data_IF_363660277682
#
_entry.id   IF_363660277682
#
_cell.length_a   1.000
_cell.length_b   1.000
_cell.length_c   1.000
_cell.angle_alpha   90.00
_cell.angle_beta   90.00
_cell.angle_gamma   90.00
#
_symmetry.space_group_name_H-M   'P 1'
#
loop_
_entity.id
_entity.type
_entity.pdbx_description
1 polymer ?
#
# COMPACT_ATOMS: atom_id res chain seq x y z
N UNK A 1 -0.15 7.50 2.81
CA UNK A 1 0.39 8.14 3.98
C UNK A 1 -0.56 7.83 5.07
N UNK A 2 -0.85 6.81 5.92
CA UNK A 2 -1.17 6.64 6.91
C UNK A 2 -1.51 7.49 8.01
N UNK A 3 -2.60 7.37 9.16
CA UNK A 3 -3.02 8.20 10.14
C UNK A 3 -3.30 7.37 11.69
N UNK A 4 -2.60 6.89 12.32
CA UNK A 4 -2.38 5.75 13.02
C UNK A 4 -2.45 6.00 14.50
N UNK A 5 -3.49 5.75 15.39
CA UNK A 5 -3.12 5.76 16.89
C UNK A 5 -2.93 4.13 17.39
N UNK A 6 -2.04 4.56 18.04
CA UNK A 6 -1.20 3.73 19.00
C UNK A 6 -1.86 3.44 20.17
N UNK A 7 -2.06 2.17 20.72
CA UNK A 7 -2.58 1.77 22.14
C UNK A 7 -1.71 0.81 22.42
N UNK A 8 -0.87 1.23 23.61
CA UNK A 8 -0.03 0.26 24.08
C UNK A 8 -0.68 -0.67 25.34
N UNK A 9 -0.56 -1.93 25.24
CA UNK A 9 -1.52 -2.75 26.21
C UNK A 9 -0.21 -3.75 26.91
N UNK A 10 -0.95 -4.55 28.15
CA UNK A 10 -0.33 -5.00 29.32
C UNK A 10 0.75 -3.96 30.27
N UNK A 11 1.12 -4.91 31.17
CA UNK A 11 2.02 -4.30 32.50
C UNK A 11 3.13 -3.64 32.19
N UNK A 12 3.76 -4.30 31.26
CA UNK A 12 5.14 -3.60 30.65
C UNK A 12 5.22 -2.83 29.59
N UNK A 13 3.74 -2.74 28.89
CA UNK A 13 3.37 -1.87 28.02
C UNK A 13 4.29 -2.79 26.55
N UNK A 14 4.41 -3.49 26.60
CA UNK A 14 5.36 -4.43 25.51
C UNK A 14 4.86 -4.57 23.86
N UNK A 15 3.22 -4.64 24.30
CA UNK A 15 2.27 -4.87 23.11
C UNK A 15 1.57 -4.01 22.85
N UNK A 16 1.22 -3.66 21.27
CA UNK A 16 0.53 -2.72 20.73
C UNK A 16 -0.68 -2.92 20.01
N UNK A 17 -1.57 -2.05 19.54
CA UNK A 17 -1.97 -2.03 18.39
C UNK A 17 -2.16 -0.44 18.20
N UNK A 18 -2.17 -0.38 16.74
CA UNK A 18 -2.64 0.31 15.68
C UNK A 18 -3.72 0.25 15.08
N UNK A 19 -4.57 1.58 15.23
CA UNK A 19 -5.57 1.84 14.45
C UNK A 19 -5.65 3.16 13.56
N UNK A 20 -6.35 3.23 12.71
CA UNK A 20 -6.64 4.81 12.00
C UNK A 20 -7.00 4.62 10.38
N UNK A 21 -6.40 4.94 9.32
CA UNK A 21 -6.90 5.61 8.00
C UNK A 21 -5.68 5.94 7.17
N UNK A 22 -5.40 5.30 5.82
CA UNK A 22 -4.54 5.77 5.00
C UNK A 22 -5.16 6.42 3.71
N UNK A 23 -4.53 7.41 3.23
CA UNK A 23 -4.70 7.87 2.08
C UNK A 23 -3.44 7.88 1.09
N UNK A 24 -3.43 6.89 0.08
CA UNK A 24 -2.82 6.86 -0.78
C UNK A 24 -3.09 7.15 -2.07
N UNK A 25 -1.88 7.53 -2.87
CA UNK A 25 -2.24 8.81 -4.27
C UNK A 25 -1.18 8.01 -4.98
N UNK A 26 -0.96 7.03 -6.34
CA UNK A 26 -0.88 6.82 -7.58
C UNK A 26 -0.11 8.31 -8.03
N UNK A 27 1.36 8.52 -8.36
CA UNK A 27 1.88 9.63 -8.63
C UNK A 27 1.51 9.48 -10.39
N UNK A 28 1.19 10.67 -11.17
CA UNK A 28 0.78 10.99 -12.54
C UNK A 28 2.22 10.10 -12.86
N UNK A 29 1.95 9.16 -13.46
CA UNK A 29 2.91 8.72 -14.50
C UNK A 29 3.09 9.13 -15.75
N UNK A 30 3.66 10.59 -16.31
CA UNK A 30 3.78 11.04 -17.60
C UNK A 30 5.23 10.85 -18.80
N UNK A 31 5.93 9.83 -18.12
CA UNK A 31 6.90 9.31 -19.06
C UNK A 31 6.54 8.35 -20.20
N UNK A 32 6.72 8.86 -21.44
CA UNK A 32 6.18 7.94 -22.06
C UNK A 32 7.89 6.96 -22.75
N UNK A 33 7.04 5.75 -22.49
CA UNK A 33 7.91 5.22 -22.80
C UNK A 33 8.32 4.20 -24.24
N UNK A 34 8.87 4.51 -25.10
CA UNK A 34 8.55 3.82 -26.57
C UNK A 34 9.27 2.23 -26.81
N UNK A 35 8.21 1.69 -26.78
CA UNK A 35 8.70 0.04 -26.98
C UNK A 35 8.68 -0.08 -28.41
N UNK A 36 9.79 -0.29 -29.01
CA UNK A 36 9.70 -0.53 -30.45
C UNK A 36 9.67 -2.25 -30.59
N UNK A 37 9.00 -2.21 -32.03
CA UNK A 37 8.40 -3.67 -32.39
C UNK A 37 9.21 -4.77 -32.59
N UNK A 38 9.64 -5.38 -31.79
CA UNK A 38 9.80 -6.85 -31.35
C UNK A 38 8.86 -7.65 -30.89
N UNK A 39 7.98 -7.90 -31.81
CA UNK A 39 6.78 -9.48 -31.75
C UNK A 39 6.02 -9.26 -29.99
N UNK A 40 5.33 -8.39 -29.93
CA UNK A 40 4.01 -8.91 -28.99
C UNK A 40 2.95 -8.68 -29.40
N UNK A 41 2.47 -9.72 -30.18
CA UNK A 41 0.88 -9.65 -30.38
C UNK A 41 -0.43 -9.10 -30.00
N UNK A 42 -0.11 -8.06 -29.19
CA UNK A 42 -1.71 -7.72 -28.69
C UNK A 42 -1.90 -6.54 -29.38
N UNK A 43 -2.93 -5.83 -30.11
CA UNK A 43 -3.69 -4.67 -30.49
C UNK A 43 -3.78 -3.59 -29.38
N UNK A 44 -3.40 -3.10 -28.42
CA UNK A 44 -3.43 -2.13 -27.85
C UNK A 44 -2.81 -1.09 -28.09
N UNK A 45 -3.51 -0.17 -28.73
CA UNK A 45 -3.28 0.97 -29.35
C UNK A 45 -2.80 2.37 -28.15
N UNK A 46 -1.96 2.46 -27.25
CA UNK A 46 -1.26 3.12 -26.20
C UNK A 46 -2.18 4.95 -26.78
N UNK A 47 -3.24 5.13 -25.50
CA UNK A 47 -3.75 6.48 -25.74
C UNK A 47 -2.43 7.06 -24.98
N UNK A 48 -1.99 8.28 -25.94
CA UNK A 48 -1.00 8.97 -25.95
C UNK A 48 -0.10 9.72 -24.59
N UNK A 49 -1.34 9.59 -23.22
CA UNK A 49 -1.23 10.22 -22.00
C UNK A 49 -0.64 9.14 -21.25
N UNK A 50 -0.74 7.84 -21.56
CA UNK A 50 -0.08 6.76 -20.58
C UNK A 50 1.26 5.86 -20.60
N UNK A 51 2.07 6.21 -19.12
CA UNK A 51 2.93 5.30 -19.58
C UNK A 51 3.25 3.54 -19.78
N UNK A 52 2.60 2.96 -19.52
CA UNK A 52 2.35 1.68 -19.56
C UNK A 52 0.85 0.92 -19.47
N UNK A 53 0.88 -0.06 -20.31
CA UNK A 53 -0.63 -0.58 -20.51
C UNK A 53 -1.35 -0.51 -19.19
N UNK A 54 -2.58 -0.53 -19.18
CA UNK A 54 -3.86 -0.35 -18.25
C UNK A 54 -3.30 0.84 -17.41
N UNK A 55 -2.53 1.69 -17.56
CA UNK A 55 -2.34 2.95 -16.51
C UNK A 55 -3.26 3.96 -16.30
N UNK A 56 -3.96 3.91 -17.47
CA UNK A 56 -5.55 4.81 -17.75
C UNK A 56 -6.44 3.96 -16.52
N UNK A 57 -6.46 2.61 -16.03
CA UNK A 57 -7.67 1.77 -15.40
C UNK A 57 -6.94 1.92 -14.01
N UNK A 58 -5.69 2.57 -13.35
CA UNK A 58 -5.43 2.25 -11.84
C UNK A 58 -5.88 4.01 -11.54
N UNK A 59 -6.89 3.68 -10.49
CA UNK A 59 -7.42 5.03 -9.84
C UNK A 59 -6.34 6.03 -9.13
N UNK A 60 -6.45 7.30 -9.18
CA UNK A 60 -5.17 8.01 -8.83
C UNK A 60 -5.42 8.31 -7.61
N UNK A 61 -6.41 7.66 -6.18
CA UNK A 61 -6.61 7.66 -5.30
C UNK A 61 -7.00 6.86 -4.64
N UNK A 62 -6.01 5.98 -3.77
CA UNK A 62 -6.60 5.00 -2.49
C UNK A 62 -6.25 5.34 -1.43
N UNK A 63 -7.70 4.81 -0.66
CA UNK A 63 -7.75 5.17 0.60
C UNK A 63 -8.59 3.64 1.29
N UNK A 64 -8.37 4.00 2.51
CA UNK A 64 -8.90 2.59 4.05
C UNK A 64 -8.55 2.79 4.73
N UNK A 65 -8.90 1.88 5.65
CA UNK A 65 -8.54 1.29 6.93
C UNK A 65 -7.27 0.36 7.51
N UNK A 66 -6.55 1.40 8.46
CA UNK A 66 -5.30 0.11 8.92
C UNK A 66 -5.35 -0.62 10.19
N UNK A 67 -5.05 -1.50 10.33
CA UNK A 67 -5.35 -2.05 11.88
C UNK A 67 -4.10 -2.88 11.48
N UNK A 68 -3.25 -2.72 12.77
CA UNK A 68 -1.72 -3.49 13.54
C UNK A 68 -1.66 -4.19 14.94
N UNK A 69 -1.22 -5.04 15.09
CA UNK A 69 -0.84 -5.80 16.16
C UNK A 69 0.60 -5.70 16.33
N UNK A 70 0.96 -5.30 17.33
CA UNK A 70 2.49 -5.46 17.67
C UNK A 70 3.08 -5.93 19.03
N UNK A 71 4.28 -6.02 18.40
CA UNK A 71 5.27 -6.24 20.07
C UNK A 71 6.66 -5.53 20.02
N UNK A 72 7.03 -4.65 21.15
CA UNK A 72 8.01 -4.15 21.20
C UNK A 72 9.13 -4.57 22.13
N UNK A 73 10.50 -4.54 21.90
CA UNK A 73 11.82 -5.77 22.58
C UNK A 73 12.59 -4.06 22.89
N UNK A 74 12.47 -4.37 24.27
CA UNK A 74 13.67 -3.67 25.46
C UNK A 74 15.02 -4.48 24.76
N UNK A 75 16.32 -4.21 23.71
CA UNK A 75 17.20 -4.77 23.51
C UNK A 75 18.33 -4.26 24.38
N UNK A 76 18.76 -2.96 24.95
CA UNK A 76 19.89 -2.00 25.61
C UNK A 76 18.95 -1.41 26.45
N UNK A 77 19.60 -0.49 26.90
CA UNK A 77 18.93 0.43 28.11
C UNK A 77 18.55 1.60 27.15
N UNK A 78 19.17 2.11 26.02
CA UNK A 78 18.46 2.78 24.84
C UNK A 78 18.05 2.43 23.23
N UNK A 79 17.52 1.05 23.39
CA UNK A 79 17.12 0.71 22.47
C UNK A 79 16.16 -0.29 22.33
N UNK A 80 15.14 0.01 21.32
CA UNK A 80 13.78 -0.23 21.25
C UNK A 80 14.10 -1.39 19.87
N UNK A 81 13.56 -2.33 19.62
CA UNK A 81 13.16 -3.23 19.01
C UNK A 81 11.55 -3.65 18.89
N UNK A 82 10.60 -2.90 17.35
CA UNK A 82 9.30 -3.43 17.21
C UNK A 82 8.75 -4.19 16.24
N UNK A 83 7.93 -5.18 16.73
CA UNK A 83 7.85 -5.49 15.67
C UNK A 83 5.83 -6.05 15.04
N UNK A 84 5.55 -5.41 14.18
CA UNK A 84 4.44 -5.09 13.78
C UNK A 84 3.79 -5.81 12.55
N UNK A 85 2.57 -6.51 12.67
CA UNK A 85 1.57 -6.99 12.07
C UNK A 85 0.69 -6.67 11.29
N UNK A 86 0.37 -5.60 10.82
CA UNK A 86 -0.17 -4.46 9.74
C UNK A 86 -1.36 -4.99 8.65
N UNK A 87 -2.40 -5.14 8.68
CA UNK A 87 -3.63 -4.74 7.79
C UNK A 87 -3.55 -3.39 7.11
N UNK A 88 -3.53 -3.25 6.01
CA UNK A 88 -4.30 -2.41 5.12
C UNK A 88 -5.29 -2.58 4.52
N UNK A 89 -6.92 -2.24 4.74
CA UNK A 89 -7.41 -2.65 3.86
C UNK A 89 -8.32 -1.65 2.92
N UNK A 90 -8.13 -1.69 1.61
CA UNK A 90 -8.85 -0.86 1.19
C UNK A 90 -10.33 -0.49 0.72
N UNK A 91 -10.79 0.68 0.92
CA UNK A 91 -12.24 0.77 0.69
C UNK A 91 -12.80 1.15 -0.52
N UNK A 92 -11.49 1.78 -1.25
CA UNK A 92 -11.67 1.92 -3.13
C UNK A 92 -10.94 1.35 -3.99
N UNK A 93 -11.54 1.19 -4.57
CA UNK A 93 -11.22 0.27 -5.72
C UNK A 93 -10.01 0.87 -6.35
N UNK A 94 -8.61 -0.23 -6.30
CA UNK A 94 -7.56 0.43 -7.28
C UNK A 94 -7.38 0.74 -8.15
N UNK A 95 -8.06 -0.06 -9.21
CA UNK A 95 -8.25 -0.42 -10.35
C UNK A 95 -9.78 0.15 -11.15
N UNK A 96 -10.28 0.81 -11.88
CA UNK A 96 -11.84 1.37 -12.31
C UNK A 96 -11.30 1.34 -13.61
N UNK A 97 -11.98 0.16 -14.51
CA UNK A 97 -11.77 0.01 -16.02
C UNK A 97 -11.76 -1.40 -16.35
N UNK A 98 -11.08 -2.39 -16.46
CA UNK A 98 -11.18 -3.30 -16.63
C UNK A 98 -12.62 -4.35 -17.37
N UNK A 99 -13.67 -3.49 -17.21
CA UNK A 99 -15.00 -4.55 -17.64
C UNK A 99 -14.72 -4.58 -19.47
N UNK A 100 -14.02 -4.21 -20.12
CA UNK A 100 -14.25 -5.06 -21.51
C UNK A 100 -13.22 -6.57 -21.98
N UNK A 101 -12.51 -6.48 -21.05
CA UNK A 101 -11.75 -7.78 -20.92
C UNK A 101 -11.38 -9.37 -20.28
N UNK A 102 -12.73 -9.26 -19.93
CA UNK A 102 -12.58 -10.81 -19.10
C UNK A 102 -12.42 -10.86 -17.68
N UNK A 103 -12.00 -9.90 -16.69
CA UNK A 103 -12.26 -10.03 -15.68
C UNK A 103 -13.30 -9.10 -14.80
N UNK A 104 -13.92 -9.62 -14.74
CA UNK A 104 -15.64 -8.67 -13.87
C UNK A 104 -15.00 -8.78 -12.46
N UNK A 105 -14.20 -8.15 -11.85
CA UNK A 105 -14.02 -7.29 -10.59
C UNK A 105 -13.52 -6.01 -10.19
N UNK A 106 -14.13 -5.85 -8.92
CA UNK A 106 -12.83 -4.72 -7.96
C UNK A 106 -12.33 -4.96 -7.54
N UNK A 107 -11.46 -4.62 -7.71
CA UNK A 107 -9.89 -4.60 -7.24
C UNK A 107 -9.38 -3.99 -6.37
N UNK A 108 -9.88 -3.99 -4.84
CA UNK A 108 -9.34 -3.34 -3.83
C UNK A 108 -7.55 -3.45 -3.45
N UNK A 109 -6.99 -2.12 -2.88
CA UNK A 109 -5.83 -2.43 -2.28
C UNK A 109 -5.78 -3.09 -0.66
N UNK A 110 -5.62 -4.62 -0.63
CA UNK A 110 -5.50 -4.92 0.45
C UNK A 110 -4.20 -5.44 0.57
N UNK A 111 -3.55 -5.23 1.46
CA UNK A 111 -2.19 -5.49 2.27
C UNK A 111 -1.67 -5.60 3.62
N UNK A 112 -1.21 -6.96 3.46
CA UNK A 112 -0.55 -7.60 4.60
C UNK A 112 1.07 -7.05 5.03
N UNK A 113 0.90 -6.26 5.90
CA UNK A 113 2.45 -5.90 6.26
C UNK A 113 3.43 -6.45 7.58
N UNK A 114 4.11 -6.66 7.44
CA UNK A 114 5.26 -7.40 8.26
C UNK A 114 6.19 -5.76 8.65
N UNK A 115 6.56 -5.23 10.13
CA UNK A 115 7.11 -4.22 10.35
C UNK A 115 8.02 -4.22 11.02
N UNK A 116 9.28 -3.57 10.94
CA UNK A 116 10.34 -3.59 12.04
C UNK A 116 10.84 -2.69 11.97
N UNK A 117 11.02 -2.07 13.56
CA UNK A 117 11.06 -0.73 13.53
C UNK A 117 12.03 -0.32 14.91
N UNK A 118 13.55 -0.31 14.44
CA UNK A 118 14.17 0.36 15.34
C UNK A 118 14.46 1.79 15.71
N UNK A 119 14.52 1.88 17.30
CA UNK A 119 14.32 3.46 17.96
C UNK A 119 15.58 3.38 18.74
N UNK A 120 15.82 4.57 19.50
CA UNK A 120 16.70 5.47 20.29
C UNK A 120 16.33 6.29 20.97
N UNK A 121 16.66 6.08 22.32
CA UNK A 121 16.56 7.09 23.04
C UNK A 121 17.40 7.32 23.19
N UNK A 122 17.97 8.96 22.57
CA UNK A 122 19.38 9.60 22.06
C UNK A 122 19.36 10.49 23.53
#
# INVERSE_FOLDING_TARGET
MPLLLKYNIGKDKSFFVNGGFFIATTGNNKKSTRITNETIGYSYTPTENYNFTFAGDIDGSDYGITFGLGKSFKLKSKTNLSLELRDNLGLVNAISGIIDRGVSGDIKTNTLNLIAQLSFDL
#
